data_IF_616823077669
#
_entry.id   IF_616823077669
#
_cell.length_a   1.000
_cell.length_b   1.000
_cell.length_c   1.000
_cell.angle_alpha   90.00
_cell.angle_beta   90.00
_cell.angle_gamma   90.00
#
_symmetry.space_group_name_H-M   'P 1'
#
loop_
_entity.id
_entity.type
_entity.pdbx_description
1 polymer ?
#
# COMPACT_ATOMS: atom_id res chain seq x y z
N UNK A 1 9.88 3.62 6.43
CA UNK A 1 8.33 3.29 6.48
C UNK A 1 7.23 4.90 6.79
N UNK A 2 6.79 5.58 6.46
CA UNK A 2 6.27 6.40 7.08
C UNK A 2 4.95 6.55 8.40
N UNK A 3 4.66 4.86 7.81
CA UNK A 3 3.62 4.73 8.86
C UNK A 3 3.52 4.90 10.21
N UNK A 4 5.27 3.67 10.24
CA UNK A 4 5.38 3.19 11.80
C UNK A 4 6.94 4.36 12.09
N UNK A 5 7.55 5.21 11.10
CA UNK A 5 8.57 6.46 10.85
C UNK A 5 10.05 5.97 11.24
N UNK A 6 10.04 4.30 10.58
CA UNK A 6 11.11 3.65 11.09
C UNK A 6 12.04 3.20 9.51
N UNK A 7 13.62 3.20 9.58
CA UNK A 7 14.03 2.88 8.64
C UNK A 7 13.49 1.74 7.76
N UNK A 8 13.72 1.26 6.31
CA UNK A 8 13.52 -0.25 5.83
C UNK A 8 15.03 -0.27 5.59
N UNK A 9 14.85 -1.43 6.40
CA UNK A 9 16.03 -2.42 5.76
C UNK A 9 16.31 -3.82 5.45
N UNK A 10 17.28 -3.95 5.05
CA UNK A 10 17.29 -5.32 3.90
C UNK A 10 17.09 -6.58 4.82
N UNK A 11 15.94 -7.08 3.87
CA UNK A 11 15.64 -8.11 4.94
C UNK A 11 13.81 -8.27 5.58
N UNK A 12 13.73 -6.99 5.69
CA UNK A 12 12.10 -6.81 6.08
C UNK A 12 11.32 -7.10 4.88
N UNK A 13 10.00 -7.66 4.73
CA UNK A 13 9.01 -7.09 4.06
C UNK A 13 8.55 -6.06 3.77
N UNK A 14 8.78 -5.62 2.36
CA UNK A 14 7.56 -3.66 2.09
C UNK A 14 7.14 -4.32 0.77
N UNK A 15 5.96 -3.75 0.83
CA UNK A 15 5.29 -3.52 -0.50
C UNK A 15 4.97 -2.22 -1.00
N UNK A 16 5.19 -1.79 -2.45
CA UNK A 16 5.27 -0.97 -2.81
C UNK A 16 3.50 -0.37 -3.86
N UNK A 17 3.69 0.03 -3.54
CA UNK A 17 2.06 0.99 -3.89
C UNK A 17 1.72 1.56 -5.16
N UNK A 18 0.82 1.52 -5.87
CA UNK A 18 0.21 1.89 -7.48
C UNK A 18 1.28 2.98 -7.33
N UNK A 19 0.91 3.97 -6.53
CA UNK A 19 1.97 5.31 -6.28
C UNK A 19 2.73 5.62 -6.04
N UNK A 20 4.12 4.54 -6.40
CA UNK A 20 5.51 4.33 -6.21
C UNK A 20 5.93 4.53 -4.94
N UNK A 21 4.79 4.67 -3.75
CA UNK A 21 5.52 4.22 -2.33
C UNK A 21 5.53 3.17 -1.64
N UNK A 22 6.49 3.29 -0.52
CA UNK A 22 7.19 1.69 -0.14
C UNK A 22 6.85 2.07 1.32
N UNK A 23 5.96 0.85 1.66
CA UNK A 23 5.91 0.56 3.25
C UNK A 23 6.36 -0.78 3.56
N UNK A 24 6.64 -0.68 4.85
CA UNK A 24 6.43 -2.35 5.17
C UNK A 24 5.42 -2.93 5.17
N UNK A 25 5.51 -4.12 4.77
CA UNK A 25 4.04 -5.12 4.35
C UNK A 25 3.07 -5.18 5.16
N UNK A 26 3.63 -5.08 6.45
CA UNK A 26 2.82 -5.01 8.01
C UNK A 26 2.07 -3.90 8.10
N UNK A 27 3.12 -3.03 8.61
CA UNK A 27 2.33 -1.56 8.00
C UNK A 27 1.44 -1.17 7.55
N UNK A 28 1.71 -1.05 5.66
CA UNK A 28 0.41 -0.77 5.40
C UNK A 28 -0.66 -1.77 5.31
N UNK A 29 -0.56 -2.89 5.18
CA UNK A 29 -1.62 -4.04 5.57
C UNK A 29 -2.60 -3.76 7.17
N UNK A 30 -1.62 -3.42 8.07
CA UNK A 30 -2.53 -2.44 9.39
C UNK A 30 -3.31 -1.43 9.29
N UNK A 31 -2.68 -0.77 8.28
CA UNK A 31 -3.22 1.01 7.90
C UNK A 31 -4.87 0.50 6.88
N UNK A 32 -4.57 -0.55 6.11
CA UNK A 32 -5.46 -0.62 5.15
C UNK A 32 -6.98 -0.98 5.97
N UNK A 33 -6.55 -1.64 6.79
CA UNK A 33 -7.81 -2.56 7.65
C UNK A 33 -8.15 -1.91 8.61
N UNK A 34 -7.22 -1.33 9.38
CA UNK A 34 -7.65 -0.02 10.39
C UNK A 34 -8.11 1.35 10.16
N UNK A 35 -7.66 2.40 9.19
CA UNK A 35 -7.53 3.55 8.82
C UNK A 35 -8.34 3.87 7.61
N UNK A 36 -7.75 3.52 6.53
CA UNK A 36 -7.80 3.56 4.97
C UNK A 36 -7.33 3.03 3.81
N UNK A 37 -8.31 2.50 3.13
CA UNK A 37 -7.40 1.88 1.88
C UNK A 37 -6.91 2.93 0.92
N UNK A 38 -5.99 4.02 1.58
CA UNK A 38 -5.88 5.03 0.64
C UNK A 38 -4.41 4.91 1.15
N UNK A 39 -3.13 5.46 0.24
CA UNK A 39 -1.87 5.52 0.80
C UNK A 39 -1.39 6.99 1.78
N UNK A 40 -1.19 6.88 2.91
CA UNK A 40 -0.70 7.69 3.93
C UNK A 40 -0.03 8.94 3.33
N UNK A 41 0.55 9.29 2.01
CA UNK A 41 1.27 10.13 2.01
C UNK A 41 0.89 10.69 0.55
N UNK A 42 0.12 10.55 -0.23
CA UNK A 42 -0.45 11.09 -1.50
C UNK A 42 -1.95 10.89 -1.58
N UNK A 43 -2.44 10.38 -0.47
CA UNK A 43 -4.02 9.85 -0.44
C UNK A 43 -4.83 8.84 -1.84
N UNK A 44 -3.77 8.55 -2.27
CA UNK A 44 -4.27 7.97 -3.59
C UNK A 44 -4.56 6.29 -2.93
N UNK A 45 -5.45 5.00 -4.22
CA UNK A 45 -5.76 4.23 -3.59
C UNK A 45 -4.86 3.28 -3.57
N UNK A 46 -4.67 2.44 -2.65
CA UNK A 46 -3.95 1.40 -2.34
C UNK A 46 -4.15 0.01 -3.45
N UNK A 47 -5.76 -0.20 -3.90
CA UNK A 47 -5.68 -1.20 -4.73
C UNK A 47 -5.10 -1.27 -6.17
N UNK A 48 -4.55 -2.12 -6.16
CA UNK A 48 -3.60 -2.17 -7.29
C UNK A 48 -5.12 -1.80 -8.48
N UNK A 49 -4.63 -1.36 -9.47
CA UNK A 49 -5.44 -1.48 -10.62
C UNK A 49 -5.84 -3.80 -11.05
N UNK A 50 -6.77 -3.85 -10.02
CA UNK A 50 -7.15 -4.94 -10.19
C UNK A 50 -7.45 -5.49 -11.74
N UNK A 51 -7.13 -6.14 -12.56
CA UNK A 51 -7.75 -6.13 -14.16
C UNK A 51 -9.38 -6.29 -13.82
N UNK A 52 -9.97 -4.99 -14.04
CA UNK A 52 -11.18 -4.58 -14.89
C UNK A 52 -11.57 -5.35 -16.31
N UNK A 53 -11.07 -6.56 -16.03
CA UNK A 53 -11.83 -7.38 -17.21
C UNK A 53 -13.38 -7.34 -17.36
N UNK A 54 -13.88 -5.98 -17.37
CA UNK A 54 -15.03 -6.03 -18.32
C UNK A 54 -15.70 -7.88 -18.59
N UNK A 55 -16.75 -7.90 -17.39
CA UNK A 55 -17.96 -8.60 -17.84
C UNK A 55 -18.94 -7.52 -18.34
N UNK A 56 -18.04 -7.34 -19.81
CA UNK A 56 -18.99 -6.83 -21.09
C UNK A 56 -19.91 -7.93 -21.59
N UNK A 57 -21.21 -7.81 -21.44
CA UNK A 57 -22.47 -8.43 -22.14
C UNK A 57 -23.04 -10.07 -21.47
#
# INVERSE_FOLDING_TARGET
CSICLEELVDGETLRELPCSHLYHMECVDKWLTTKSSHCPLCKQDATPPEIAEKREK
#
